data_IF_152047272140
#
_entry.id   IF_152047272140
#
_cell.length_a   1.000
_cell.length_b   1.000
_cell.length_c   1.000
_cell.angle_alpha   90.00
_cell.angle_beta   90.00
_cell.angle_gamma   90.00
#
_symmetry.space_group_name_H-M   'P 1'
#
loop_
_entity.id
_entity.type
_entity.pdbx_description
1 polymer ?
#
# COMPACT_ATOMS: atom_id res chain seq x y z
N UNK A 1 16.06 4.97 -8.18
CA UNK A 1 14.94 4.33 -7.57
C UNK A 1 13.82 5.49 -7.62
N UNK A 2 13.98 6.18 -6.79
CA UNK A 2 12.50 6.69 -6.43
C UNK A 2 12.35 7.81 -7.66
N UNK A 3 13.00 8.34 -8.01
CA UNK A 3 12.97 9.47 -9.49
C UNK A 3 12.45 8.33 -10.94
N UNK A 4 12.10 7.50 -10.83
CA UNK A 4 12.37 6.61 -12.05
C UNK A 4 10.86 5.63 -11.87
N UNK A 5 10.29 6.08 -11.08
CA UNK A 5 8.72 5.53 -10.65
C UNK A 5 7.81 6.58 -10.85
N UNK A 6 6.90 6.09 -11.83
CA UNK A 6 5.95 7.28 -12.25
C UNK A 6 4.77 6.22 -11.69
N UNK A 7 4.47 5.14 -11.36
CA UNK A 7 3.27 4.80 -11.12
C UNK A 7 3.54 3.82 -10.16
N UNK A 8 2.60 3.61 -8.71
CA UNK A 8 2.39 2.89 -7.57
C UNK A 8 1.21 1.63 -7.44
N UNK A 9 1.28 0.19 -7.89
CA UNK A 9 0.05 -0.45 -7.47
C UNK A 9 0.19 -0.95 -6.04
N UNK A 10 -0.89 -0.75 -5.39
CA UNK A 10 -1.07 -1.48 -4.11
C UNK A 10 -2.14 -2.69 -4.11
N UNK A 11 -1.59 -4.05 -4.29
CA UNK A 11 -2.96 -5.25 -4.25
C UNK A 11 -2.46 -6.11 -2.94
N UNK A 12 -1.24 -5.78 -2.57
CA UNK A 12 -0.72 -6.60 -0.83
C UNK A 12 -1.76 -6.11 0.04
N UNK A 13 -2.32 -7.18 0.44
CA UNK A 13 -3.71 -7.45 1.12
C UNK A 13 -4.06 -8.83 1.72
N UNK A 14 -4.33 -9.35 3.17
CA UNK A 14 -4.32 -10.20 3.69
C UNK A 14 -6.04 -10.45 2.86
N UNK A 15 -6.48 -11.02 2.64
CA UNK A 15 -8.08 -11.42 2.58
C UNK A 15 -8.90 -12.34 3.51
N UNK A 16 -7.88 -12.91 4.50
CA UNK A 16 -8.73 -13.96 5.41
C UNK A 16 -9.25 -13.00 6.85
N UNK A 17 -10.59 -13.64 6.38
CA UNK A 17 -11.90 -12.80 7.69
C UNK A 17 -11.53 -13.51 8.97
N UNK A 18 -11.32 -14.75 9.02
CA UNK A 18 -11.07 -15.27 10.80
C UNK A 18 -9.38 -14.98 11.13
N UNK A 19 -8.94 -13.58 10.44
CA UNK A 19 -7.31 -13.45 11.56
C UNK A 19 -7.97 -12.53 12.22
N UNK A 20 -6.43 -12.87 13.53
CA UNK A 20 -6.97 -11.63 14.49
C UNK A 20 -6.30 -10.61 14.16
N UNK A 21 -7.49 -9.40 15.00
CA UNK A 21 -7.62 -8.10 14.20
C UNK A 21 -6.50 -6.97 14.33
N UNK A 22 -5.45 -7.41 15.08
CA UNK A 22 -4.24 -6.77 15.10
C UNK A 22 -3.22 -6.92 13.96
N UNK A 23 -3.07 -8.60 13.96
CA UNK A 23 -2.46 -9.11 12.19
C UNK A 23 -3.16 -8.34 11.03
N UNK A 24 -4.93 -8.34 10.86
CA UNK A 24 -4.97 -7.69 9.71
C UNK A 24 -5.09 -6.18 9.91
N UNK A 25 -5.45 -5.33 10.64
CA UNK A 25 -5.13 -3.97 11.36
C UNK A 25 -3.55 -3.74 10.33
N UNK A 26 -2.72 -4.43 10.85
CA UNK A 26 -0.87 -4.54 10.59
C UNK A 26 -0.97 -4.59 8.82
N UNK A 27 -1.83 -5.27 8.61
CA UNK A 27 -1.09 -5.61 7.12
C UNK A 27 -2.37 -4.62 5.94
N UNK A 28 -3.63 -4.68 6.41
CA UNK A 28 -4.28 -3.96 5.59
C UNK A 28 -4.76 -2.31 5.80
N UNK A 29 -4.58 -1.89 6.50
CA UNK A 29 -4.44 -0.59 6.93
C UNK A 29 -2.95 0.06 7.11
N UNK A 30 -2.23 -0.14 8.14
CA UNK A 30 -0.68 0.11 8.23
C UNK A 30 0.01 -0.09 7.06
N UNK A 31 0.31 -1.77 6.28
CA UNK A 31 0.94 -2.00 5.42
C UNK A 31 0.63 -0.62 4.02
N UNK A 32 -1.01 -0.51 3.60
CA UNK A 32 -1.48 0.69 2.79
C UNK A 32 -0.84 1.85 2.95
N UNK A 33 -0.95 2.50 4.21
CA UNK A 33 -0.20 3.47 4.72
C UNK A 33 1.02 3.64 4.78
N UNK A 34 1.84 2.26 4.64
CA UNK A 34 3.70 2.61 4.15
C UNK A 34 3.77 2.69 2.87
N UNK A 35 2.99 1.76 2.15
CA UNK A 35 2.91 1.97 0.46
C UNK A 35 2.58 3.91 0.43
N UNK A 36 1.73 4.18 0.92
CA UNK A 36 1.42 5.76 0.66
C UNK A 36 2.55 6.40 0.89
N UNK A 37 3.52 6.23 2.13
CA UNK A 37 4.58 7.32 2.71
C UNK A 37 5.58 6.83 1.51
N UNK A 38 5.70 5.69 1.08
CA UNK A 38 6.49 5.72 -0.23
C UNK A 38 6.32 6.06 -1.57
N UNK A 39 5.14 6.35 -1.76
CA UNK A 39 4.56 6.78 -2.97
C UNK A 39 5.00 8.24 -2.91
N UNK A 40 4.82 9.41 -1.77
CA UNK A 40 5.29 10.47 -1.41
C UNK A 40 6.70 10.63 -1.77
N UNK A 41 7.67 9.55 -1.29
CA UNK A 41 8.78 9.94 -1.17
C UNK A 41 9.14 10.14 -3.15
N UNK A 42 8.30 9.31 -4.18
CA UNK A 42 9.03 9.05 -5.69
C UNK A 42 8.36 10.77 -6.30
N UNK A 43 9.38 11.63 -6.33
CA UNK A 43 9.38 12.70 -7.18
C UNK A 43 8.64 12.87 -8.68
N UNK A 44 8.15 11.65 -8.90
CA UNK A 44 7.72 11.55 -10.61
C UNK A 44 6.43 10.79 -10.25
N UNK A 45 6.10 10.69 -9.11
CA UNK A 45 5.00 9.96 -9.18
C UNK A 45 3.71 10.57 -10.20
N UNK A 46 2.70 9.92 -10.30
CA UNK A 46 1.76 10.09 -11.55
C UNK A 46 0.29 9.45 -10.94
N UNK A 47 0.55 8.24 -10.58
CA UNK A 47 -0.19 7.24 -9.60
C UNK A 47 -0.33 6.52 -9.03
N UNK A 48 -0.83 6.69 -7.24
CA UNK A 48 -1.16 5.63 -7.05
C UNK A 48 -2.47 4.44 -6.77
N UNK A 49 -2.10 3.60 -7.65
CA UNK A 49 -3.77 2.21 -6.99
C UNK A 49 -3.48 1.89 -5.93
N UNK A 50 -4.65 1.93 -5.19
CA UNK A 50 -5.20 1.32 -3.92
C UNK A 50 -6.39 0.31 -4.00
N UNK A 51 -5.99 -1.06 -4.68
CA UNK A 51 -7.17 -2.12 -4.69
C UNK A 51 -7.40 -1.88 -2.91
N UNK A 52 -8.45 -2.17 -3.14
CA UNK A 52 -9.94 -2.14 -1.70
C UNK A 52 -10.66 -3.31 -1.71
N UNK A 53 -11.46 -4.37 -0.97
CA UNK A 53 -12.44 -4.57 -0.75
C UNK A 53 -13.77 -4.09 -0.24
#
# INVERSE_FOLDING_TARGET
MWRDIDVVVNIAATTNFDERYDVALALNTYGAKYVMNFAKKCVNIKLLLHVST
#
